data_IF_943509624267
#
_entry.id   IF_943509624267
#
_cell.length_a   1.000
_cell.length_b   1.000
_cell.length_c   1.000
_cell.angle_alpha   90.00
_cell.angle_beta   90.00
_cell.angle_gamma   90.00
#
_symmetry.space_group_name_H-M   'P 1'
#
loop_
_entity.id
_entity.type
_entity.pdbx_description
1 polymer ?
#
# COMPACT_ATOMS: atom_id res chain seq x y z
N UNK A 1 16.57 -8.80 -5.12
CA UNK A 1 15.13 -8.18 -5.15
C UNK A 1 14.36 -8.82 -4.03
N UNK A 2 14.69 -9.85 -3.46
CA UNK A 2 13.91 -10.26 -2.01
C UNK A 2 14.01 -9.58 -0.64
N UNK A 3 15.46 -8.56 -0.51
CA UNK A 3 15.31 -7.48 0.18
C UNK A 3 14.68 -6.62 -0.05
N UNK A 4 13.70 -6.30 -1.24
CA UNK A 4 12.70 -5.34 -1.39
C UNK A 4 11.40 -5.76 -0.85
N UNK A 5 11.06 -6.60 -1.40
CA UNK A 5 9.93 -7.55 -0.83
C UNK A 5 9.93 -7.90 0.29
N UNK A 6 10.94 -7.45 0.92
CA UNK A 6 10.77 -8.04 2.99
C UNK A 6 9.80 -6.93 3.14
N UNK A 7 10.15 -5.57 2.70
CA UNK A 7 9.62 -4.61 3.07
C UNK A 7 8.57 -4.55 3.10
N UNK A 8 7.83 -5.54 1.65
CA UNK A 8 6.04 -5.43 1.35
C UNK A 8 5.58 -7.21 2.18
N UNK A 9 6.30 -7.77 2.71
CA UNK A 9 6.14 -8.84 3.35
C UNK A 9 5.60 -8.73 4.65
N UNK A 10 4.33 -9.16 5.21
CA UNK A 10 3.86 -9.70 6.85
C UNK A 10 5.34 -10.02 7.37
N UNK A 11 5.05 -9.48 8.77
CA UNK A 11 4.40 -8.25 9.03
C UNK A 11 4.86 -6.83 9.48
N UNK A 12 6.07 -7.03 7.99
CA UNK A 12 6.88 -5.24 8.29
C UNK A 12 5.55 -4.16 7.50
N UNK A 13 4.51 -4.41 6.44
CA UNK A 13 3.46 -3.07 6.71
C UNK A 13 2.73 -2.65 7.43
N UNK A 14 2.04 -3.68 8.59
CA UNK A 14 1.19 -3.89 9.18
C UNK A 14 1.88 -3.30 10.38
N UNK A 15 3.39 -3.50 11.04
CA UNK A 15 3.98 -2.52 11.97
C UNK A 15 4.77 -0.81 11.31
N UNK A 16 4.81 -1.12 10.49
CA UNK A 16 5.18 0.09 9.73
C UNK A 16 3.78 1.60 9.88
N UNK A 17 2.55 0.63 9.41
CA UNK A 17 1.36 1.36 9.36
C UNK A 17 1.00 1.82 10.93
N UNK A 18 1.31 0.70 11.97
CA UNK A 18 0.94 1.33 13.36
C UNK A 18 1.58 1.93 13.83
N UNK A 19 2.99 1.63 13.37
CA UNK A 19 4.16 3.17 13.93
C UNK A 19 3.86 4.15 13.26
N UNK A 20 3.14 4.86 12.15
CA UNK A 20 2.93 5.82 11.64
C UNK A 20 1.56 6.44 12.29
N UNK A 21 0.88 5.50 12.51
CA UNK A 21 -0.77 6.22 13.33
C UNK A 21 -0.58 6.61 14.28
N UNK A 22 0.55 5.98 15.52
CA UNK A 22 1.28 6.15 16.52
C UNK A 22 1.60 7.36 16.93
N UNK A 23 2.28 7.66 15.50
CA UNK A 23 3.21 9.22 15.78
C UNK A 23 2.21 9.70 15.36
N UNK A 24 1.39 9.89 14.84
CA UNK A 24 0.44 10.98 14.30
C UNK A 24 -0.59 11.24 15.63
N UNK A 25 -1.06 9.80 16.31
CA UNK A 25 -1.59 9.72 17.31
C UNK A 25 -0.98 10.94 19.00
N UNK A 26 0.32 10.03 18.77
CA UNK A 26 1.51 11.30 19.70
C UNK A 26 1.48 12.55 19.84
N UNK A 27 1.32 13.30 18.48
CA UNK A 27 1.70 14.32 18.03
C UNK A 27 -0.12 15.31 18.10
N UNK A 28 -0.60 14.32 18.96
CA UNK A 28 -2.08 15.02 18.72
C UNK A 28 -3.10 15.34 17.78
N UNK A 29 -2.37 14.93 16.14
CA UNK A 29 -2.83 14.76 14.72
C UNK A 29 -4.03 13.75 15.11
N UNK A 30 -5.29 13.14 15.55
CA UNK A 30 -5.70 12.33 16.00
C UNK A 30 -6.37 11.53 14.62
N UNK A 31 -6.91 12.68 13.78
CA UNK A 31 -7.61 12.89 12.42
C UNK A 31 -6.83 12.06 11.43
N UNK A 32 -5.49 12.03 11.28
CA UNK A 32 -4.43 11.71 10.59
C UNK A 32 -3.63 10.10 10.80
N UNK A 33 -3.81 9.75 12.23
CA UNK A 33 -3.77 8.71 12.37
C UNK A 33 -4.94 7.88 12.12
N UNK A 34 -6.38 8.02 12.51
CA UNK A 34 -7.60 7.70 11.99
C UNK A 34 -7.60 7.09 10.42
N UNK A 35 -7.13 8.51 9.58
CA UNK A 35 -7.25 8.03 8.17
C UNK A 35 -5.80 7.25 7.76
N UNK A 36 -4.57 7.24 8.47
CA UNK A 36 -3.77 6.26 8.49
C UNK A 36 -4.22 4.52 8.68
N UNK A 37 -4.76 4.46 9.76
CA UNK A 37 -5.66 3.48 10.01
C UNK A 37 -6.90 2.76 8.76
N UNK A 38 -7.54 3.93 8.43
CA UNK A 38 -7.93 3.01 7.49
C UNK A 38 -7.43 2.53 6.44
N UNK A 39 -6.06 3.01 5.68
CA UNK A 39 -5.53 2.14 4.89
C UNK A 39 -5.57 0.53 5.17
N UNK A 40 -5.99 0.16 6.14
CA UNK A 40 -5.59 -1.14 6.16
C UNK A 40 -7.47 -2.09 5.83
N UNK A 41 -8.04 -1.02 5.39
CA UNK A 41 -9.09 -1.54 4.68
C UNK A 41 -9.03 -2.35 3.39
N UNK A 42 -8.19 -2.03 2.79
CA UNK A 42 -7.36 -3.05 1.42
C UNK A 42 -7.13 -4.29 1.85
N UNK A 43 -6.59 -4.87 3.37
CA UNK A 43 -6.66 -6.10 3.46
C UNK A 43 -7.95 -7.33 2.98
N UNK A 44 -9.23 -6.30 3.85
CA UNK A 44 -10.48 -6.83 3.68
C UNK A 44 -10.97 -6.55 2.03
N UNK A 45 -10.98 -5.68 1.11
CA UNK A 45 -10.71 -5.76 -0.30
C UNK A 45 -10.01 -6.43 -0.41
N UNK A 46 -8.94 -6.63 -0.64
CA UNK A 46 -7.90 -7.79 -1.06
C UNK A 46 -8.87 -9.30 -0.96
N UNK A 47 -8.99 -9.39 0.18
CA UNK A 47 -9.60 -10.63 0.41
C UNK A 47 -10.78 -10.81 -0.40
N UNK A 48 -12.16 -10.24 -0.21
CA UNK A 48 -13.20 -10.08 -1.01
C UNK A 48 -12.90 -10.37 -2.06
N UNK A 49 -12.18 -9.80 -2.92
CA UNK A 49 -12.22 -9.48 -4.53
C UNK A 49 -11.27 -11.36 -5.12
N UNK A 50 -10.35 -11.08 -3.78
CA UNK A 50 -9.65 -12.60 -3.73
C UNK A 50 -10.34 -14.05 -4.40
N UNK A 51 -11.67 -14.05 -2.92
CA UNK A 51 -12.60 -15.45 -3.26
C UNK A 51 -13.50 -15.02 -4.65
N UNK A 52 -13.85 -13.86 -5.06
CA UNK A 52 -15.11 -13.38 -5.82
C UNK A 52 -13.95 -14.01 -7.23
N UNK A 53 -13.28 -13.76 -7.42
CA UNK A 53 -12.19 -14.07 -8.69
C UNK A 53 -11.65 -15.05 -8.73
N UNK A 54 -10.64 -15.84 -7.70
CA UNK A 54 -10.41 -17.15 -7.65
C UNK A 54 -9.43 -17.39 -8.53
N UNK A 55 -8.30 -16.19 -8.91
CA UNK A 55 -7.33 -16.45 -10.25
C UNK A 55 -6.23 -17.59 -9.25
N UNK A 56 -5.52 -18.27 -10.02
CA UNK A 56 -4.58 -18.89 -9.49
C UNK A 56 -3.49 -17.99 -9.84
N UNK A 57 -2.38 -18.97 -9.15
CA UNK A 57 -0.99 -18.09 -9.25
C UNK A 57 0.16 -18.50 -10.38
N UNK A 58 1.11 -17.83 -10.95
CA UNK A 58 1.88 -18.46 -11.86
C UNK A 58 2.89 -19.33 -11.02
N UNK A 59 2.47 -20.77 -12.02
CA UNK A 59 3.41 -21.77 -11.60
C UNK A 59 4.45 -21.91 -12.20
N UNK A 60 5.56 -22.92 -11.24
CA UNK A 60 7.11 -23.06 -11.50
C UNK A 60 7.22 -23.48 -12.95
N UNK A 61 6.48 -24.00 -13.79
CA UNK A 61 6.50 -24.58 -15.38
C UNK A 61 6.50 -23.08 -16.09
N UNK A 62 5.84 -21.91 -16.09
CA UNK A 62 5.89 -21.28 -16.60
C UNK A 62 6.83 -19.82 -15.97
N UNK A 63 7.00 -19.47 -14.63
CA UNK A 63 7.95 -18.83 -13.81
C UNK A 63 9.12 -18.97 -12.60
N UNK A 64 10.40 -18.86 -13.16
CA UNK A 64 11.08 -19.14 -11.96
C UNK A 64 10.11 -18.60 -9.74
N UNK A 65 9.71 -19.40 -9.74
CA UNK A 65 8.81 -19.03 -8.31
C UNK A 65 10.26 -18.75 -7.17
N UNK A 66 10.08 -17.89 -6.62
CA UNK A 66 11.31 -17.48 -6.05
C UNK A 66 10.22 -17.13 -3.90
N UNK A 67 9.28 -17.23 -4.12
CA UNK A 67 8.30 -16.88 -3.02
C UNK A 67 7.11 -17.50 -3.29
N UNK A 68 6.87 -18.85 -2.60
CA UNK A 68 5.48 -19.30 -2.76
C UNK A 68 4.32 -19.14 -1.76
N UNK A 69 3.48 -18.33 -2.46
CA UNK A 69 2.33 -17.42 -1.81
C UNK A 69 0.95 -18.78 -1.95
N UNK A 70 0.34 -19.07 -0.65
CA UNK A 70 -0.55 -19.93 -0.90
C UNK A 70 -2.02 -19.57 -1.11
N UNK A 71 -2.42 -18.05 -0.88
CA UNK A 71 -3.66 -17.47 -1.24
C UNK A 71 -3.24 -16.78 -2.92
N UNK A 72 -5.13 -16.67 -3.60
CA UNK A 72 -4.85 -16.31 -4.70
C UNK A 72 -4.01 -15.26 -5.76
N UNK A 73 -4.30 -15.30 -6.50
CA UNK A 73 -3.44 -14.31 -7.16
C UNK A 73 -3.86 -12.71 -7.27
N UNK A 74 -5.08 -12.63 -7.53
CA UNK A 74 -5.77 -11.26 -8.25
C UNK A 74 -6.95 -10.68 -6.83
N UNK A 75 -6.61 -9.42 -6.74
CA UNK A 75 -5.55 -8.95 -7.12
C UNK A 75 -4.05 -8.96 -6.00
N UNK A 76 -3.00 -8.31 -6.57
CA UNK A 76 -1.87 -8.25 -5.70
C UNK A 76 -2.46 -6.81 -4.67
N UNK A 77 -2.75 -7.70 -3.14
CA UNK A 77 -3.20 -6.99 -2.06
C UNK A 77 -1.85 -6.01 -1.58
N UNK A 78 -0.42 -6.64 -1.83
CA UNK A 78 1.00 -5.81 -1.75
C UNK A 78 0.70 -4.41 -2.36
N UNK A 79 0.32 -4.36 -3.61
CA UNK A 79 0.41 -3.50 -4.39
C UNK A 79 -0.33 -2.57 -4.00
N UNK A 80 -2.01 -2.97 -3.80
CA UNK A 80 -3.25 -2.52 -3.21
C UNK A 80 -2.85 -1.85 -1.66
N UNK A 81 -2.41 -1.79 -0.84
CA UNK A 81 -1.64 -1.78 0.11
C UNK A 81 -0.82 -0.40 0.48
N UNK A 82 0.11 -0.71 -0.62
CA UNK A 82 1.21 0.28 -0.26
C UNK A 82 0.95 1.15 -1.70
N UNK A 83 0.07 0.87 -2.52
CA UNK A 83 -0.66 2.48 -3.20
C UNK A 83 -1.39 3.52 -2.61
N UNK A 84 -2.31 2.69 -1.91
CA UNK A 84 -3.20 3.38 -0.59
C UNK A 84 -2.36 4.42 0.51
N UNK A 85 -1.35 2.92 1.09
CA UNK A 85 -0.74 3.60 2.27
C UNK A 85 0.29 4.72 1.88
N UNK A 86 0.94 4.94 1.31
CA UNK A 86 2.05 5.54 0.55
C UNK A 86 1.63 6.99 -0.21
N UNK A 87 0.31 6.32 -0.87
CA UNK A 87 0.00 7.05 -1.79
C UNK A 87 -0.96 8.33 -0.37
N UNK A 88 -1.27 7.66 0.80
CA UNK A 88 -2.35 8.53 1.27
C UNK A 88 -1.03 9.73 2.47
N UNK A 89 0.07 9.00 2.41
CA UNK A 89 1.40 9.78 3.13
C UNK A 89 1.37 10.77 2.70
N UNK A 90 1.56 10.85 1.30
CA UNK A 90 1.97 11.83 0.04
C UNK A 90 1.01 12.78 0.65
N UNK A 91 -0.54 12.42 0.91
CA UNK A 91 -1.28 13.34 0.81
C UNK A 91 -1.66 14.13 2.25
N UNK A 92 -0.93 13.58 3.30
CA UNK A 92 -0.30 14.30 4.37
C UNK A 92 0.76 15.15 4.19
N UNK A 93 1.60 14.99 3.50
CA UNK A 93 3.08 15.16 3.20
C UNK A 93 3.08 16.78 3.30
N UNK A 94 1.75 16.99 2.06
CA UNK A 94 1.61 18.06 1.19
C UNK A 94 0.46 19.01 2.01
N UNK A 95 -0.82 18.65 2.25
CA UNK A 95 -1.69 18.27 3.33
C UNK A 95 -0.93 19.99 5.02
N UNK A 96 -0.38 18.95 5.32
CA UNK A 96 0.11 19.35 7.01
C UNK A 96 1.31 20.02 6.43
N UNK A 97 0.96 21.84 6.59
CA UNK A 97 1.62 23.13 6.77
C UNK A 97 2.49 22.74 7.65
N UNK A 98 2.68 22.18 9.14
CA UNK A 98 3.47 21.86 10.12
C UNK A 98 4.73 20.90 9.86
N UNK A 99 4.54 20.14 8.92
CA UNK A 99 5.99 19.59 7.93
C UNK A 99 6.68 20.38 7.53
N UNK A 100 8.05 20.45 8.14
CA UNK A 100 9.38 20.75 7.95
C UNK A 100 9.75 20.48 6.43
N UNK A 101 10.19 21.11 5.25
CA UNK A 101 10.56 20.64 3.86
C UNK A 101 11.13 19.56 4.19
N UNK A 102 12.73 19.17 4.79
CA UNK A 102 13.66 17.56 4.62
C UNK A 102 12.69 16.66 4.66
N UNK A 103 11.56 16.61 5.78
CA UNK A 103 10.92 15.21 5.70
C UNK A 103 9.93 15.37 4.88
N UNK A 104 9.38 16.11 4.81
CA UNK A 104 8.13 16.17 3.25
C UNK A 104 8.70 15.59 2.39
N UNK A 105 9.90 16.00 1.55
CA UNK A 105 10.80 15.70 0.61
C UNK A 105 11.12 13.79 0.90
N UNK A 106 11.52 13.79 1.83
CA UNK A 106 12.06 12.27 2.32
C UNK A 106 10.92 11.46 2.06
N UNK A 107 10.10 11.61 2.87
CA UNK A 107 8.75 10.75 2.76
C UNK A 107 8.53 10.53 1.43
N UNK A 108 8.41 11.93 0.91
CA UNK A 108 7.73 11.87 -0.91
C UNK A 108 8.86 10.74 -1.83
N UNK A 109 10.18 11.32 -1.56
CA UNK A 109 10.67 10.54 -2.39
C UNK A 109 10.64 8.67 -2.12
N UNK A 110 10.68 7.99 -0.37
CA UNK A 110 10.32 6.89 0.02
C UNK A 110 9.52 6.49 -0.66
N UNK A 111 8.22 7.27 -0.41
CA UNK A 111 6.57 6.84 -0.58
C UNK A 111 7.11 6.32 -2.46
N UNK A 112 7.27 7.38 -3.40
CA UNK A 112 7.11 7.32 -4.26
C UNK A 112 7.99 5.90 -5.41
N UNK A 113 8.69 5.80 -4.01
CA UNK A 113 10.05 4.94 -4.57
C UNK A 113 9.25 3.74 -4.36
N UNK A 114 8.84 3.40 -3.22
CA UNK A 114 8.39 1.83 -2.68
C UNK A 114 6.74 1.46 -3.44
N UNK A 115 6.28 2.51 -4.01
CA UNK A 115 5.23 2.50 -4.77
C UNK A 115 5.49 1.95 -5.85
N UNK A 116 6.70 2.06 -6.68
CA UNK A 116 7.25 1.75 -7.77
C UNK A 116 7.68 0.21 -7.75
N UNK A 117 9.01 0.50 -6.88
CA UNK A 117 9.81 -0.71 -6.86
C UNK A 117 8.98 -2.15 -6.45
N UNK A 118 8.07 -2.05 -5.34
CA UNK A 118 7.90 -3.14 -4.35
C UNK A 118 6.61 -3.96 -5.43
N UNK A 119 5.69 -3.38 -6.10
CA UNK A 119 4.85 -4.12 -7.49
C UNK A 119 5.45 -4.83 -8.53
N UNK A 120 6.97 -4.34 -9.27
CA UNK A 120 7.33 -4.87 -9.96
C UNK A 120 8.28 -6.20 -9.15
N UNK A 121 9.19 -6.10 -7.98
CA UNK A 121 9.23 -6.89 -7.14
C UNK A 121 8.89 -8.74 -7.66
N UNK A 122 7.41 -7.87 -7.14
CA UNK A 122 5.82 -9.26 -6.88
C UNK A 122 6.09 -9.99 -8.33
N UNK A 123 6.39 -9.32 -9.15
CA UNK A 123 6.28 -9.94 -10.70
C UNK A 123 7.51 -10.69 -10.84
N UNK A 124 8.55 -10.38 -10.79
CA UNK A 124 10.08 -10.89 -10.68
C UNK A 124 10.20 -11.96 -9.77
N UNK A 125 9.42 -11.92 -8.78
CA UNK A 125 9.76 -13.22 -7.78
C UNK A 125 8.96 -13.95 -8.53
N UNK A 126 7.99 -14.45 -9.33
CA UNK A 126 6.86 -15.03 -10.05
C UNK A 126 6.07 -15.21 -9.18
N UNK A 127 5.11 -13.90 -8.41
CA UNK A 127 4.66 -14.34 -7.16
C UNK A 127 3.16 -13.63 -7.59
N UNK A 128 3.23 -12.96 -8.83
CA UNK A 128 2.01 -12.32 -9.45
C UNK A 128 2.21 -12.32 -10.44
N UNK A 129 0.91 -12.26 -11.44
CA UNK A 129 1.02 -11.96 -12.73
C UNK A 129 0.73 -10.24 -12.92
N UNK A 130 1.51 -9.58 -13.90
CA UNK A 130 1.61 -8.55 -14.55
C UNK A 130 -0.52 -7.83 -13.95
N UNK A 131 -1.35 -8.36 -14.60
CA UNK A 131 -1.99 -7.93 -14.60
C UNK A 131 -2.62 -8.07 -12.83
N UNK A 132 -2.29 -8.91 -12.14
CA UNK A 132 -1.91 -8.57 -10.84
C UNK A 132 -2.06 -7.52 -9.68
N UNK A 133 -0.57 -7.26 -10.63
CA UNK A 133 -0.21 -5.97 -9.96
C UNK A 133 -0.91 -5.23 -10.66
N UNK A 134 -1.54 -4.68 -11.65
CA UNK A 134 -2.15 -3.53 -12.15
C UNK A 134 -3.01 -3.23 -11.65
N UNK A 135 -4.25 -4.53 -12.07
CA UNK A 135 -5.44 -4.27 -10.88
C UNK A 135 -5.60 -4.08 -9.86
N UNK A 136 -4.29 -4.37 -8.88
CA UNK A 136 -3.97 -3.97 -7.80
C UNK A 136 -3.98 -2.48 -7.36
N UNK A 137 -3.27 -2.07 -8.27
CA UNK A 137 -2.64 -0.73 -8.33
C UNK A 137 -4.08 0.37 -8.88
N UNK A 138 -4.82 -0.21 -9.47
CA UNK A 138 -5.92 0.89 -10.46
C UNK A 138 -6.48 1.24 -9.15
N UNK A 139 -7.14 -0.36 -8.31
CA UNK A 139 -7.79 -0.54 -7.12
C UNK A 139 -7.63 0.14 -6.29
N UNK A 140 -6.27 0.17 -6.04
CA UNK A 140 -5.24 0.95 -4.77
C UNK A 140 -5.70 3.01 -5.04
N UNK A 141 -5.74 3.09 -6.69
CA UNK A 141 -5.78 4.26 -6.30
C UNK A 141 -6.76 4.92 -6.59
N UNK A 142 -7.99 4.01 -6.88
CA UNK A 142 -9.54 4.16 -6.22
C UNK A 142 -9.89 3.94 -4.96
N UNK A 143 -9.51 3.62 -3.79
CA UNK A 143 -9.36 3.56 -2.31
C UNK A 143 -8.75 5.15 -2.24
N UNK A 144 -7.43 5.07 -2.42
CA UNK A 144 -6.82 6.08 -1.97
C UNK A 144 -7.72 7.32 -2.42
N UNK A 145 -8.08 7.56 -3.67
CA UNK A 145 -8.69 8.96 -4.09
C UNK A 145 -10.13 9.16 -3.03
N UNK A 146 -11.04 8.30 -2.73
CA UNK A 146 -12.16 8.04 -1.46
C UNK A 146 -11.52 8.49 -0.40
N UNK A 147 -10.47 7.69 0.29
CA UNK A 147 -9.59 8.00 1.28
C UNK A 147 -8.95 9.72 1.14
N UNK A 148 -8.85 10.00 0.40
CA UNK A 148 -8.12 11.36 0.07
C UNK A 148 -9.12 12.67 0.13
N UNK A 149 -10.13 12.08 -0.30
CA UNK A 149 -11.47 13.25 -0.90
C UNK A 149 -12.14 13.29 0.35
N UNK A 150 -12.35 12.23 1.27
CA UNK A 150 -12.90 12.37 2.59
C UNK A 150 -12.00 12.82 4.13
N UNK A 151 -11.00 12.90 3.64
CA UNK A 151 -9.86 13.60 4.40
C UNK A 151 -9.91 14.97 3.61
N UNK A 152 -9.56 15.73 2.44
CA UNK A 152 -9.79 16.90 2.27
C UNK A 152 -10.88 17.84 2.42
N UNK A 153 -12.01 17.12 2.48
CA UNK A 153 -13.35 17.80 2.51
C UNK A 153 -13.60 18.16 3.82
N UNK A 154 -12.60 17.73 5.22
CA UNK A 154 -13.59 18.49 6.33
C UNK A 154 -12.00 19.18 7.06
N UNK A 155 -10.55 19.40 6.03
CA UNK A 155 -10.15 20.44 5.98
C UNK A 155 -10.27 21.72 5.77
N UNK A 156 -11.36 21.87 4.77
CA UNK A 156 -11.79 23.63 4.09
C UNK A 156 -12.78 23.58 4.64
N UNK A 157 -13.54 23.27 5.88
CA UNK A 157 -14.42 23.96 6.57
C UNK A 157 -14.12 24.53 8.29
#
# INVERSE_FOLDING_TARGET
>A
MKWISWFGAFPVPLFMGLLVAITFYLFKLRREALFVMLTFISGAISTIIKILVNRPRPTANLVRIVEIAKQQSFPSGHTLFYTIFFGFLLVLMWNLKQINAVLRITVTVISAFLILTIPFSRIYLGAHWFTDVLGGFILGLICLYIIGAFYLKKTKT
#
